data_IF_329331562234
#
_entry.id   IF_329331562234
#
_cell.length_a   1.000
_cell.length_b   1.000
_cell.length_c   1.000
_cell.angle_alpha   90.00
_cell.angle_beta   90.00
_cell.angle_gamma   90.00
#
_symmetry.space_group_name_H-M   'P 1'
#
loop_
_entity.id
_entity.type
_entity.pdbx_description
1 polymer ?
#
# COMPACT_ATOMS: atom_id res chain seq x y z
N UNK A 1 -22.29 5.73 -5.01
CA UNK A 1 -22.37 4.51 -4.57
C UNK A 1 -20.20 4.33 -3.87
N UNK A 2 -20.57 4.27 -2.63
CA UNK A 2 -19.01 4.11 -1.95
C UNK A 2 -18.65 2.61 -1.91
N UNK A 3 -17.06 3.07 -2.69
CA UNK A 3 -16.65 1.88 -2.76
C UNK A 3 -15.46 1.91 -2.28
N UNK A 4 -14.86 1.13 -0.99
CA UNK A 4 -13.32 0.93 -0.52
C UNK A 4 -13.35 -0.17 -0.84
N UNK A 5 -11.89 -0.34 -1.78
CA UNK A 5 -10.96 -1.92 -1.80
C UNK A 5 -10.42 -2.67 -0.37
N UNK A 6 -10.83 -3.42 -0.52
CA UNK A 6 -10.47 -4.67 0.64
C UNK A 6 -8.79 -4.54 0.37
N UNK A 7 -7.80 -4.34 1.48
CA UNK A 7 -6.19 -4.05 1.15
C UNK A 7 -6.10 -2.75 0.46
N UNK A 8 -6.90 -1.86 0.57
CA UNK A 8 -6.64 -0.16 -0.19
C UNK A 8 -5.40 0.06 0.13
N UNK A 9 -4.43 -0.07 0.94
CA UNK A 9 -3.34 0.60 1.34
C UNK A 9 -2.08 -0.36 0.68
N UNK A 10 -2.84 -1.34 0.06
CA UNK A 10 -1.41 -2.13 -0.90
C UNK A 10 -1.00 -1.14 -1.79
N UNK A 11 0.03 -1.41 -2.44
CA UNK A 11 0.68 -0.47 -3.66
C UNK A 11 -0.53 -0.61 -4.72
N UNK A 12 -1.22 -1.37 -5.12
CA UNK A 12 -2.13 -1.54 -6.09
C UNK A 12 -3.31 -0.73 -5.79
N UNK A 13 -3.55 -0.89 -4.38
CA UNK A 13 -4.82 -0.70 -3.92
C UNK A 13 -4.85 1.39 -3.64
N UNK A 14 -4.44 1.59 -3.25
CA UNK A 14 -3.66 3.07 -3.65
C UNK A 14 -3.75 3.48 -4.88
N UNK A 15 -3.22 3.07 -5.67
CA UNK A 15 -2.86 3.74 -7.29
C UNK A 15 -4.35 3.64 -7.46
N UNK A 16 -5.35 2.52 -7.54
CA UNK A 16 -7.05 2.89 -7.68
C UNK A 16 -7.31 3.46 -7.08
N UNK A 17 -7.29 3.88 -6.04
CA UNK A 17 -7.94 5.12 -5.09
C UNK A 17 -8.10 6.15 -5.75
N UNK A 18 -6.14 6.55 -5.64
CA UNK A 18 -5.88 7.62 -6.52
C UNK A 18 -6.42 7.91 -7.62
N UNK A 19 -6.96 7.29 -8.34
CA UNK A 19 -7.46 7.51 -9.76
C UNK A 19 -8.66 7.38 -10.39
N UNK A 20 -9.70 6.99 -9.21
CA UNK A 20 -10.57 6.77 -9.52
C UNK A 20 -11.65 7.30 -8.01
N UNK A 21 -13.15 7.59 -8.60
CA UNK A 21 -13.55 7.74 -7.74
C UNK A 21 -14.53 6.92 -6.32
N UNK A 22 -13.32 6.11 -5.90
CA UNK A 22 -13.34 5.54 -4.61
C UNK A 22 -13.43 6.34 -2.97
N UNK A 23 -14.10 5.94 -2.25
CA UNK A 23 -13.37 6.33 -1.36
C UNK A 23 -11.89 6.78 -1.31
N UNK A 24 -11.84 8.15 -0.29
CA UNK A 24 -10.38 8.50 -0.10
C UNK A 24 -9.75 7.80 1.02
N UNK A 25 -9.90 6.28 1.38
CA UNK A 25 -10.30 5.80 2.79
C UNK A 25 -8.82 4.46 2.27
N UNK A 26 -8.52 4.00 2.81
CA UNK A 26 -7.44 2.93 2.57
C UNK A 26 -7.40 1.90 3.78
N UNK A 27 -7.65 0.46 3.61
CA UNK A 27 -7.69 -0.51 4.27
C UNK A 27 -6.64 -1.17 4.38
N UNK A 28 -5.43 -0.69 5.92
CA UNK A 28 -3.83 -1.11 5.96
C UNK A 28 -4.18 -1.90 7.14
N UNK A 29 -3.76 -3.69 6.67
CA UNK A 29 -3.18 -4.42 7.83
C UNK A 29 -1.47 -4.36 8.19
N UNK A 30 -1.50 -3.45 9.27
CA UNK A 30 -0.07 -4.14 9.86
C UNK A 30 0.79 -5.38 10.46
N UNK A 31 0.24 -6.13 10.15
CA UNK A 31 -0.26 -7.76 10.53
C UNK A 31 0.32 -7.39 12.22
N UNK A 32 1.02 -8.31 12.59
CA UNK A 32 0.97 -9.06 14.20
C UNK A 32 1.95 -7.91 14.61
N UNK A 33 1.76 -7.06 15.47
CA UNK A 33 2.40 -6.49 16.50
C UNK A 33 3.75 -7.24 16.42
N UNK A 34 4.96 -7.00 16.44
CA UNK A 34 6.58 -7.34 16.60
C UNK A 34 6.47 -8.86 16.18
N UNK A 35 6.28 -9.37 15.16
CA UNK A 35 6.15 -10.75 14.35
C UNK A 35 7.64 -9.80 13.01
N UNK A 36 8.26 -11.02 12.75
CA UNK A 36 8.72 -10.55 11.35
C UNK A 36 7.99 -10.00 9.88
N UNK A 37 7.94 -8.89 9.29
CA UNK A 37 6.91 -8.95 8.59
C UNK A 37 8.24 -8.94 7.18
N UNK A 38 7.77 -9.92 6.12
CA UNK A 38 8.30 -10.35 4.71
C UNK A 38 8.11 -8.76 4.26
N UNK A 39 9.33 -8.10 3.66
CA UNK A 39 9.83 -7.06 3.13
C UNK A 39 9.94 -7.15 1.75
N UNK A 40 8.86 -7.62 0.64
CA UNK A 40 8.81 -8.17 0.02
C UNK A 40 8.69 -7.20 -1.03
N UNK A 41 8.62 -6.36 -0.41
CA UNK A 41 8.81 -4.75 -1.76
C UNK A 41 9.42 -3.34 -0.79
N UNK A 42 11.03 -2.88 -1.57
CA UNK A 42 11.29 -2.07 -1.37
C UNK A 42 10.60 -0.61 -1.83
N UNK A 43 10.51 0.42 -1.09
CA UNK A 43 9.77 1.20 -1.26
C UNK A 43 8.14 1.40 -1.21
N UNK A 44 7.86 0.11 -0.58
CA UNK A 44 6.41 -0.15 -0.20
C UNK A 44 5.71 1.16 0.74
N UNK A 45 4.92 1.97 0.39
CA UNK A 45 3.85 3.03 1.06
C UNK A 45 3.52 2.52 3.17
N UNK A 46 4.37 3.33 3.40
CA UNK A 46 4.00 3.10 4.69
C UNK A 46 2.76 4.21 5.28
N UNK A 47 2.26 3.44 6.42
CA UNK A 47 1.54 4.73 7.22
C UNK A 47 2.20 5.42 8.21
N UNK A 48 1.90 6.38 7.92
CA UNK A 48 2.72 7.69 8.90
C UNK A 48 1.19 8.61 9.40
N UNK A 49 0.89 8.25 10.59
CA UNK A 49 0.21 9.17 11.34
C UNK A 49 -1.31 9.05 10.71
N UNK A 50 -1.51 7.64 10.58
CA UNK A 50 -3.28 7.04 9.87
C UNK A 50 -3.29 7.40 8.58
N UNK A 51 -2.53 8.45 7.72
CA UNK A 51 -2.10 8.74 6.47
C UNK A 51 -1.63 7.42 5.53
N UNK A 52 -2.04 7.42 4.30
CA UNK A 52 -0.96 7.01 2.93
C UNK A 52 -0.53 7.40 1.77
N UNK A 53 -0.09 7.37 0.89
CA UNK A 53 -0.35 7.89 -0.06
C UNK A 53 0.83 6.93 -1.23
N UNK A 54 0.81 6.85 -2.11
CA UNK A 54 1.74 6.46 -3.41
C UNK A 54 2.48 7.69 -3.62
N UNK A 55 3.84 6.69 -3.67
CA UNK A 55 5.00 7.98 -4.42
C UNK A 55 4.87 8.00 -6.09
N UNK A 56 5.84 8.96 -6.30
CA UNK A 56 5.29 9.43 -8.00
C UNK A 56 6.64 8.54 -8.96
N UNK A 57 7.38 7.73 -8.80
CA UNK A 57 7.76 6.57 -8.91
C UNK A 57 7.25 5.72 -9.98
N UNK A 58 7.60 5.75 -11.34
CA UNK A 58 6.82 4.48 -12.13
C UNK A 58 6.61 3.60 -11.69
N UNK A 59 5.14 3.36 -12.50
CA UNK A 59 4.73 1.86 -12.42
C UNK A 59 4.28 1.65 -10.77
N UNK A 60 4.21 1.26 -10.33
CA UNK A 60 3.40 1.18 -8.57
C UNK A 60 4.64 1.82 -7.66
N UNK A 61 6.16 2.08 -8.02
CA UNK A 61 6.96 2.70 -7.66
C UNK A 61 7.69 2.03 -6.25
N UNK A 62 7.47 0.80 -6.80
CA UNK A 62 8.11 -0.62 -5.54
C UNK A 62 9.23 -1.29 -6.23
N UNK A 63 9.94 -1.65 -5.90
CA UNK A 63 11.35 -3.32 -6.43
C UNK A 63 10.81 -3.99 -5.35
N UNK A 64 11.31 -5.15 -6.15
CA UNK A 64 11.32 -6.10 -5.34
C UNK A 64 12.37 -6.83 -4.70
N UNK A 65 11.97 -7.14 -3.70
CA UNK A 65 13.26 -7.74 -2.58
C UNK A 65 14.00 -9.15 -3.06
N UNK A 66 14.61 -9.29 -4.41
CA UNK A 66 15.37 -10.63 -4.41
C UNK A 66 16.09 -10.79 -3.68
N UNK A 67 16.38 -10.85 -2.35
CA UNK A 67 16.56 -11.61 -1.71
C UNK A 67 15.78 -12.63 -0.87
N UNK A 68 14.50 -12.48 -0.79
CA UNK A 68 13.20 -13.40 -1.02
C UNK A 68 12.87 -14.00 -1.89
N UNK A 69 13.74 -14.37 -3.37
CA UNK A 69 13.97 -15.46 -3.94
C UNK A 69 14.54 -16.54 -3.41
#
# INVERSE_FOLDING_TARGET
SDLAPHRGGEVWGLHLIVASDCMDLAEKNPGNRGAPRDELWFNEPVVENGHIQPNDAPGFGVTLNEAML
#
